data_IF_575640420073
#
_entry.id   IF_575640420073
#
_cell.length_a   1.000
_cell.length_b   1.000
_cell.length_c   1.000
_cell.angle_alpha   90.00
_cell.angle_beta   90.00
_cell.angle_gamma   90.00
#
_symmetry.space_group_name_H-M   'P 1'
#
loop_
_entity.id
_entity.type
_entity.pdbx_description
1 polymer ?
#
# COMPACT_ATOMS: atom_id res chain seq x y z
N UNK A 1 -7.92 -23.47 -2.14
CA UNK A 1 -6.51 -23.12 -2.31
C UNK A 1 -6.84 -21.09 -2.68
N UNK A 2 -7.20 -20.50 -1.97
CA UNK A 2 -7.58 -18.88 -2.97
C UNK A 2 -7.44 -17.65 -2.45
N UNK A 3 -5.76 -17.08 -3.10
CA UNK A 3 -5.32 -16.41 -2.66
C UNK A 3 -4.83 -15.39 -4.38
N UNK A 4 -5.61 -14.47 -3.85
CA UNK A 4 -4.94 -13.10 -5.42
C UNK A 4 -5.35 -12.06 -5.19
N UNK A 5 -4.74 -10.91 -4.81
CA UNK A 5 -4.73 -9.75 -4.46
C UNK A 5 -3.22 -8.74 -5.11
N UNK A 6 -3.75 -8.29 -6.19
CA UNK A 6 -2.34 -6.96 -6.34
C UNK A 6 -2.23 -7.06 -8.10
N UNK A 7 -3.17 -6.17 -8.85
CA UNK A 7 -3.45 -6.48 -10.16
C UNK A 7 -3.37 -4.84 -10.91
N UNK A 8 -3.42 -4.00 -9.84
CA UNK A 8 -3.12 -2.36 -9.87
C UNK A 8 -2.48 -1.47 -10.53
N UNK A 9 -1.30 -2.39 -10.96
CA UNK A 9 0.04 -1.08 -10.18
C UNK A 9 0.58 -0.67 -12.20
N UNK A 10 0.57 -1.65 -13.06
CA UNK A 10 1.11 -1.45 -14.12
C UNK A 10 0.63 -0.45 -14.93
N UNK A 11 -0.55 0.24 -14.69
CA UNK A 11 -1.55 1.01 -15.51
C UNK A 11 -0.84 2.58 -15.26
N UNK A 12 -0.38 2.97 -13.90
CA UNK A 12 -0.45 3.97 -13.57
C UNK A 12 1.29 4.91 -13.62
N UNK A 13 1.89 4.18 -14.59
CA UNK A 13 2.97 4.03 -14.79
C UNK A 13 4.00 4.68 -13.65
N UNK A 14 3.86 4.23 -12.21
CA UNK A 14 4.85 4.66 -11.34
C UNK A 14 5.56 3.19 -10.77
N UNK A 15 6.38 4.02 -10.36
CA UNK A 15 7.22 2.84 -9.38
C UNK A 15 6.64 2.24 -8.61
N UNK A 16 6.77 1.35 -8.17
CA UNK A 16 6.12 0.71 -6.92
C UNK A 16 7.45 -0.57 -6.18
N UNK A 17 7.66 -0.02 -4.68
CA UNK A 17 8.25 -0.71 -3.94
C UNK A 17 7.45 -1.75 -2.64
N UNK A 18 7.50 -2.92 -2.49
CA UNK A 18 6.87 -3.66 -1.44
C UNK A 18 7.70 -4.66 -0.60
N UNK A 19 6.67 -4.56 0.40
CA UNK A 19 7.85 -5.51 1.60
C UNK A 19 6.76 -6.64 2.20
N UNK A 20 6.91 -8.08 2.16
CA UNK A 20 6.14 -8.83 2.71
C UNK A 20 7.07 -9.81 3.63
N UNK A 21 6.36 -10.55 4.12
CA UNK A 21 6.87 -10.98 5.52
C UNK A 21 7.20 -12.78 5.22
N UNK A 22 7.56 -13.57 3.99
CA UNK A 22 7.74 -14.68 3.45
C UNK A 22 8.04 -14.48 1.72
N UNK A 23 9.23 -14.94 1.48
CA UNK A 23 9.80 -15.48 -0.01
C UNK A 23 8.44 -15.87 -0.71
N UNK A 24 7.48 -16.97 0.01
CA UNK A 24 6.51 -17.01 -0.71
C UNK A 24 5.81 -15.75 -1.52
N UNK A 25 5.46 -14.95 -0.53
CA UNK A 25 4.88 -13.91 -1.28
C UNK A 25 5.43 -13.02 -1.79
N UNK A 26 6.86 -12.80 -1.56
CA UNK A 26 8.04 -12.10 -2.26
C UNK A 26 7.44 -12.56 -3.74
N UNK A 27 7.82 -13.46 -4.08
CA UNK A 27 7.80 -14.10 -5.67
C UNK A 27 6.31 -14.28 -5.82
N UNK A 28 5.36 -14.07 -5.19
CA UNK A 28 3.72 -13.59 -5.47
C UNK A 28 4.28 -12.82 -6.17
N UNK A 29 4.24 -11.45 -5.48
CA UNK A 29 4.11 -9.86 -5.86
C UNK A 29 4.89 -9.27 -6.94
N UNK A 30 6.20 -10.35 -6.65
CA UNK A 30 7.14 -10.31 -8.16
C UNK A 30 6.45 -10.72 -9.75
N UNK A 31 5.29 -12.15 -9.14
CA UNK A 31 4.62 -12.40 -10.52
C UNK A 31 3.35 -11.13 -10.95
N UNK A 32 3.32 -10.65 -10.12
CA UNK A 32 2.27 -9.40 -10.10
C UNK A 32 2.55 -8.25 -10.62
N UNK A 33 4.03 -8.11 -11.25
CA UNK A 33 4.66 -6.91 -11.77
C UNK A 33 5.29 -5.96 -10.74
N UNK A 34 5.31 -6.29 -9.31
CA UNK A 34 5.44 -5.02 -8.40
C UNK A 34 7.50 -5.03 -9.08
N UNK A 35 7.72 -3.59 -8.61
CA UNK A 35 9.32 -3.63 -9.30
C UNK A 35 10.35 -3.82 -8.74
N UNK A 36 10.16 -3.84 -6.88
CA UNK A 36 10.92 -3.95 -5.66
C UNK A 36 10.20 -5.08 -5.29
N UNK A 37 10.37 -5.94 -4.53
CA UNK A 37 9.95 -6.73 -3.95
C UNK A 37 10.60 -7.32 -2.62
N UNK A 38 10.50 -7.03 -1.46
CA UNK A 38 11.58 -7.59 -0.62
C UNK A 38 10.96 -8.38 0.61
N UNK A 39 11.35 -9.62 1.65
CA UNK A 39 11.04 -10.16 2.49
C UNK A 39 11.36 -9.09 3.92
N UNK A 40 10.63 -8.52 4.81
CA UNK A 40 11.09 -7.31 5.97
C UNK A 40 11.45 -8.27 6.78
N UNK A 41 11.56 -9.44 7.21
CA UNK A 41 11.99 -10.60 8.03
C UNK A 41 13.72 -10.81 8.10
N UNK A 42 13.91 -10.74 6.56
CA UNK A 42 15.40 -11.47 6.27
C UNK A 42 16.12 -10.19 5.45
N UNK A 43 16.09 -9.45 5.90
CA UNK A 43 16.65 -7.95 5.59
C UNK A 43 17.69 -7.52 6.69
N UNK A 44 18.97 -7.47 6.63
CA UNK A 44 19.71 -7.14 7.58
C UNK A 44 19.50 -5.31 8.03
N UNK A 45 18.96 -4.33 7.07
CA UNK A 45 18.47 -3.31 7.27
C UNK A 45 17.62 -3.20 6.36
N UNK A 46 16.20 -2.63 6.95
CA UNK A 46 15.18 -2.22 6.42
C UNK A 46 15.37 -0.55 6.02
N UNK A 47 15.98 -0.02 6.38
CA UNK A 47 16.54 1.51 6.34
C UNK A 47 17.32 1.59 4.46
N UNK A 48 18.44 0.45 4.69
CA UNK A 48 19.30 0.47 3.29
C UNK A 48 18.34 -0.23 2.36
N UNK A 49 17.68 -1.27 2.89
CA UNK A 49 16.56 -1.98 1.45
C UNK A 49 15.78 -0.69 0.54
N UNK A 50 15.15 -0.01 1.80
CA UNK A 50 14.48 1.08 1.01
C UNK A 50 14.72 2.21 0.65
N UNK A 51 16.43 2.99 1.12
CA UNK A 51 17.07 3.58 0.08
C UNK A 51 17.64 2.80 -1.00
N UNK A 52 18.48 1.48 -1.08
CA UNK A 52 18.51 0.67 -2.55
C UNK A 52 17.09 1.11 -3.54
N UNK A 53 15.74 0.34 -3.04
CA UNK A 53 14.76 0.27 -3.70
C UNK A 53 14.18 1.90 -4.56
N UNK A 54 14.54 2.88 -3.70
CA UNK A 54 14.31 4.45 -4.00
C UNK A 54 15.19 5.14 -3.73
N UNK A 55 16.15 5.51 -4.01
CA UNK A 55 17.57 6.22 -3.92
C UNK A 55 16.79 8.02 -3.47
N UNK A 56 15.80 8.25 -4.49
CA UNK A 56 15.30 9.27 -4.24
C UNK A 56 14.39 9.52 -3.47
N UNK A 57 14.12 8.51 -2.88
CA UNK A 57 12.87 8.68 -1.46
C UNK A 57 11.60 8.70 -2.46
N UNK A 58 10.14 8.70 -1.60
CA UNK A 58 9.16 8.32 -1.64
C UNK A 58 8.02 9.23 -1.64
N UNK A 59 7.15 9.42 -2.33
CA UNK A 59 5.74 10.35 -3.03
C UNK A 59 4.75 9.81 -2.04
N UNK A 60 4.31 8.60 -2.25
CA UNK A 60 3.63 8.34 -0.96
C UNK A 60 3.59 7.18 -0.45
N UNK A 61 3.04 7.25 0.48
CA UNK A 61 2.98 5.83 1.50
C UNK A 61 1.61 5.16 1.85
N UNK A 62 1.44 4.18 1.73
CA UNK A 62 -0.10 3.56 2.39
C UNK A 62 0.69 2.42 3.34
N UNK A 63 -0.05 2.96 4.95
CA UNK A 63 0.44 2.66 5.81
C UNK A 63 -0.50 1.48 6.55
N UNK A 64 0.04 0.37 6.57
CA UNK A 64 -0.76 -0.91 7.11
C UNK A 64 -0.24 -1.97 8.22
N UNK A 65 0.82 -1.04 8.73
CA UNK A 65 2.04 -1.88 9.48
C UNK A 65 1.82 -1.17 11.08
N UNK A 66 2.61 0.49 10.93
CA UNK A 66 2.84 1.18 11.84
C UNK A 66 3.97 1.06 12.45
N UNK A 67 4.20 1.64 13.72
CA UNK A 67 5.49 1.07 14.01
C UNK A 67 6.89 1.67 13.81
N UNK A 68 7.85 0.54 13.93
CA UNK A 68 9.06 1.12 13.75
C UNK A 68 9.32 1.00 12.19
N UNK A 69 8.46 0.19 11.80
CA UNK A 69 8.72 -0.34 10.16
C UNK A 69 8.27 1.16 9.80
N UNK A 70 6.90 1.92 9.56
CA UNK A 70 6.39 3.00 9.48
C UNK A 70 7.34 4.26 9.60
N UNK A 71 7.86 4.14 11.13
CA UNK A 71 8.91 5.00 11.28
C UNK A 71 10.20 5.42 10.76
N UNK A 72 11.41 3.93 9.87
CA UNK A 72 11.84 4.04 8.97
C UNK A 72 11.41 4.25 7.84
N UNK A 73 10.08 4.15 7.13
CA UNK A 73 9.61 4.68 6.34
C UNK A 73 9.43 6.09 6.01
N UNK A 74 8.48 6.80 6.46
CA UNK A 74 8.77 8.02 6.78
C UNK A 74 10.16 8.92 7.06
N UNK A 75 11.04 8.38 7.38
CA UNK A 75 12.33 9.12 7.19
C UNK A 75 12.70 9.03 5.59
N UNK A 76 12.31 8.26 4.85
CA UNK A 76 12.63 8.53 3.05
C UNK A 76 11.82 9.04 2.44
N UNK A 77 10.63 9.35 2.88
CA UNK A 77 9.86 10.58 2.19
C UNK A 77 10.12 11.50 1.53
N UNK A 78 9.71 11.73 0.64
CA UNK A 78 10.32 12.87 -0.42
C UNK A 78 9.39 14.29 0.25
N UNK A 79 9.84 15.53 0.02
CA UNK A 79 9.26 16.65 0.25
C UNK A 79 7.51 16.62 -0.62
N UNK A 80 6.81 17.37 0.34
CA UNK A 80 5.28 17.19 0.38
C UNK A 80 4.93 15.53 -0.39
N UNK A 81 5.61 15.02 0.37
CA UNK A 81 4.95 13.35 0.11
C UNK A 81 3.66 13.18 1.05
N UNK A 82 2.73 11.94 1.17
CA UNK A 82 1.70 11.90 1.25
C UNK A 82 1.27 10.52 1.71
N UNK A 83 1.00 10.17 2.91
CA UNK A 83 0.91 8.99 4.16
C UNK A 83 -0.06 8.64 4.26
N UNK A 84 -0.81 7.79 3.75
CA UNK A 84 -2.51 7.09 3.91
C UNK A 84 -2.20 5.83 4.96
N UNK A 85 -2.94 6.46 6.40
CA UNK A 85 -2.57 5.48 7.55
C UNK A 85 -4.06 4.48 7.47
N UNK A 86 -3.97 3.68 7.44
CA UNK A 86 -4.77 2.62 6.90
C UNK A 86 -4.71 1.88 8.32
N UNK A 87 -3.86 1.34 9.01
CA UNK A 87 -3.68 0.77 10.38
C UNK A 87 -2.68 0.00 10.59
N UNK A 88 -2.16 -0.35 11.41
CA UNK A 88 -1.20 -0.51 12.38
C UNK A 88 -0.98 -2.08 13.41
N UNK A 89 -0.83 -2.99 12.03
CA UNK A 89 -1.11 -4.42 12.74
C UNK A 89 0.12 -4.64 13.42
N UNK A 90 1.02 -4.10 13.41
CA UNK A 90 2.34 -4.45 14.23
C UNK A 90 2.44 -4.15 15.80
N UNK A 91 1.18 -3.01 16.24
CA UNK A 91 0.96 -2.40 17.62
C UNK A 91 -0.10 -3.37 18.37
N UNK A 92 -1.44 -3.77 17.37
CA UNK A 92 -2.70 -4.47 17.97
C UNK A 92 -2.55 -5.22 18.81
N UNK A 93 -1.75 -6.24 18.98
CA UNK A 93 -1.00 -7.21 20.24
C UNK A 93 -0.33 -7.23 21.07
N UNK A 94 0.34 -5.70 21.38
CA UNK A 94 1.82 -5.53 22.02
C UNK A 94 0.81 -5.32 23.45
N UNK A 95 1.58 -6.08 24.25
CA UNK A 95 1.58 -5.59 25.29
C UNK A 95 2.18 -5.18 26.32
N UNK A 96 3.21 -4.50 26.02
CA UNK A 96 4.64 -3.59 26.38
C UNK A 96 4.04 -1.71 25.45
N UNK A 97 4.79 -0.63 25.90
CA UNK A 97 4.95 0.45 25.44
C UNK A 97 4.69 0.51 23.82
N UNK A 98 4.13 0.79 23.10
CA UNK A 98 4.15 1.94 21.69
C UNK A 98 5.33 1.69 21.28
N UNK A 99 6.20 1.98 20.43
CA UNK A 99 7.17 2.47 19.90
C UNK A 99 7.24 3.39 19.39
N UNK A 100 7.96 4.62 19.79
CA UNK A 100 7.81 6.55 19.55
C UNK A 100 7.58 6.20 18.14
N UNK A 101 6.50 7.42 17.83
CA UNK A 101 6.06 7.88 16.32
C UNK A 101 7.45 8.30 15.24
N UNK A 102 7.20 8.86 14.25
CA UNK A 102 8.41 9.75 13.76
C UNK A 102 8.24 10.60 14.61
N UNK A 103 9.69 11.05 14.26
CA UNK A 103 10.21 12.43 14.57
C UNK A 103 9.40 13.42 13.55
N UNK A 104 8.92 14.29 14.87
CA UNK A 104 7.82 15.86 13.96
C UNK A 104 8.89 16.58 13.23
N UNK A 105 10.16 16.80 13.31
CA UNK A 105 10.92 17.35 12.58
C UNK A 105 11.08 16.72 10.86
N UNK A 106 10.95 15.34 10.33
CA UNK A 106 10.67 14.93 9.77
C UNK A 106 9.69 15.87 8.92
N UNK A 107 8.39 15.33 9.71
CA UNK A 107 7.09 15.85 9.17
C UNK A 107 6.93 17.45 8.82
N UNK A 108 7.67 17.84 9.45
CA UNK A 108 7.71 19.51 9.29
C UNK A 108 8.60 19.78 8.23
N UNK A 109 9.62 19.47 7.92
CA UNK A 109 10.53 19.50 7.19
C UNK A 109 10.71 19.33 5.27
N UNK A 110 9.85 17.89 6.00
CA UNK A 110 9.25 17.38 4.35
C UNK A 110 7.64 18.25 3.71
N UNK A 111 7.39 18.98 4.84
CA UNK A 111 5.84 19.23 4.81
C UNK A 111 5.03 18.00 4.43
N UNK A 112 5.29 16.84 5.12
CA UNK A 112 3.94 15.62 5.01
C UNK A 112 2.88 15.69 4.98
N UNK A 113 1.98 15.16 3.77
CA UNK A 113 0.39 15.17 4.11
C UNK A 113 -0.01 13.32 5.09
N UNK A 114 0.12 14.04 6.38
CA UNK A 114 -0.53 12.44 6.68
C UNK A 114 -1.83 12.33 7.32
N UNK A 115 -2.66 11.27 6.74
CA UNK A 115 -4.05 11.46 7.16
C UNK A 115 -4.26 10.22 7.31
N UNK A 116 -5.40 9.85 8.65
CA UNK A 116 -5.48 8.46 9.24
C UNK A 116 -7.00 8.25 8.10
N UNK A 117 -7.96 7.02 7.87
CA UNK A 117 -9.12 6.65 7.35
C UNK A 117 -9.05 5.26 8.25
N UNK A 118 -11.30 5.32 8.40
CA UNK A 118 -11.80 4.37 8.60
C UNK A 118 -12.56 4.11 7.37
N UNK A 119 -12.68 3.23 7.00
CA UNK A 119 -13.25 2.62 5.75
C UNK A 119 -14.91 2.56 5.95
N UNK A 120 -15.45 2.87 6.98
CA UNK A 120 -16.64 3.31 7.58
C UNK A 120 -17.43 4.77 7.50
N UNK A 121 -16.56 5.96 7.13
CA UNK A 121 -16.66 6.93 6.90
C UNK A 121 -17.36 7.42 5.32
N UNK A 122 -17.01 6.15 4.56
CA UNK A 122 -17.96 6.16 3.07
C UNK A 122 -18.84 5.50 2.82
N UNK A 123 -19.85 5.86 2.46
CA UNK A 123 -21.26 5.15 2.37
C UNK A 123 -22.27 5.77 1.37
N UNK A 124 -23.27 4.87 1.37
CA UNK A 124 -24.20 5.69 0.48
C UNK A 124 -23.07 5.57 -1.29
N UNK A 125 -23.60 6.77 -1.74
CA UNK A 125 -23.42 7.23 -3.49
C UNK A 125 -22.05 6.80 -3.34
N UNK A 126 -21.31 7.51 -2.29
CA UNK A 126 -19.51 7.10 -2.77
C UNK A 126 -18.99 5.33 -3.09
N UNK A 127 -19.67 5.01 -1.92
CA UNK A 127 -19.25 3.94 -1.96
C UNK A 127 -19.73 2.99 -2.87
N UNK A 128 -21.06 3.07 -3.84
CA UNK A 128 -21.20 2.60 -4.48
C UNK A 128 -21.30 3.18 -6.18
N UNK A 129 -20.40 4.19 -5.88
CA UNK A 129 -19.87 4.95 -7.39
C UNK A 129 -18.35 3.55 -7.00
N UNK A 130 -18.00 3.82 -6.21
CA UNK A 130 -16.21 2.80 -5.39
C UNK A 130 -16.70 1.90 -6.21
N UNK A 131 -17.40 0.70 -5.80
CA UNK A 131 -17.68 -0.85 -6.44
C UNK A 131 -18.10 -1.06 -7.54
N UNK A 132 -18.67 0.27 -8.41
CA UNK A 132 -19.02 0.37 -9.82
C UNK A 132 -17.59 0.34 -10.43
N UNK A 133 -16.29 1.37 -9.96
CA UNK A 133 -15.26 1.48 -10.91
C UNK A 133 -14.25 0.36 -10.55
N UNK A 134 -14.55 -0.27 -9.48
CA UNK A 134 -13.79 -1.48 -9.26
C UNK A 134 -14.01 -2.68 -9.98
N UNK A 135 -15.27 -2.99 -10.49
CA UNK A 135 -16.20 -4.08 -11.36
C UNK A 135 -15.91 -3.75 -12.58
N UNK A 136 -15.29 -2.40 -13.22
CA UNK A 136 -15.15 -1.95 -14.79
C UNK A 136 -14.00 -2.41 -15.32
N UNK A 137 -12.98 -1.86 -13.73
CA UNK A 137 -11.54 -2.53 -13.78
C UNK A 137 -11.23 -3.46 -14.00
N UNK A 138 -11.87 -4.56 -13.08
CA UNK A 138 -11.46 -6.25 -12.84
C UNK A 138 -11.66 -6.60 -14.12
N UNK A 139 -13.22 -6.39 -14.86
CA UNK A 139 -13.70 -7.05 -16.21
C UNK A 139 -12.24 -6.28 -17.50
N UNK A 140 -11.78 -5.14 -17.42
CA UNK A 140 -11.14 -4.80 -18.02
C UNK A 140 -9.50 -5.47 -17.92
N UNK A 141 -9.09 -5.91 -16.81
CA UNK A 141 -8.23 -6.10 -16.52
C UNK A 141 -7.77 -7.92 -16.55
N UNK A 142 -9.32 -8.35 -16.10
CA UNK A 142 -9.42 -10.25 -16.97
C UNK A 142 -9.66 -9.80 -18.66
N UNK A 143 -9.95 -9.33 -18.83
CA UNK A 143 -10.42 -9.30 -20.26
C UNK A 143 -8.70 -8.64 -20.92
N UNK A 144 -7.78 -7.95 -20.37
CA UNK A 144 -6.30 -8.19 -20.84
C UNK A 144 -5.62 -9.52 -20.52
N UNK A 145 -6.05 -10.45 -19.94
CA UNK A 145 -5.06 -11.43 -19.66
C UNK A 145 -4.53 -11.38 -18.64
N UNK A 146 -4.77 -10.81 -17.21
CA UNK A 146 -3.69 -10.09 -16.17
C UNK A 146 -4.37 -10.92 -15.25
N UNK A 147 -5.66 -11.09 -15.41
CA UNK A 147 -6.36 -12.30 -14.12
C UNK A 147 -6.39 -13.80 -14.60
N UNK A 148 -6.12 -14.76 -14.10
CA UNK A 148 -6.53 -16.39 -14.61
C UNK A 148 -7.75 -16.12 -14.41
N UNK A 149 -8.59 -17.01 -15.15
CA UNK A 149 -10.26 -17.06 -15.24
C UNK A 149 -10.47 -17.77 -13.66
N UNK A 150 -9.53 -18.74 -13.46
CA UNK A 150 -10.13 -19.09 -12.05
C UNK A 150 -10.49 -18.40 -10.92
N UNK A 151 -9.91 -17.08 -11.06
CA UNK A 151 -9.66 -15.83 -9.73
C UNK A 151 -10.87 -15.87 -9.67
N UNK A 152 -11.34 -15.62 -8.04
CA UNK A 152 -12.91 -15.31 -7.16
C UNK A 152 -12.39 -14.03 -6.49
N UNK A 153 -13.78 -12.90 -6.64
CA UNK A 153 -13.29 -11.42 -6.26
C UNK A 153 -14.10 -11.71 -4.99
N UNK A 154 -12.98 -11.65 -3.68
CA UNK A 154 -12.99 -11.42 -2.07
C UNK A 154 -14.20 -10.27 -1.86
N UNK A 155 -14.21 -10.42 -0.84
CA UNK A 155 -15.98 -9.36 -0.26
C UNK A 155 -15.28 -8.19 -0.37
N UNK A 156 -16.75 -7.15 -0.34
CA UNK A 156 -16.72 -5.74 0.00
C UNK A 156 -15.48 -4.68 0.06
N UNK A 157 -14.31 -4.99 1.50
CA UNK A 157 -13.57 -4.46 2.01
C UNK A 157 -12.50 -4.05 1.08
N UNK A 158 -12.45 -4.72 -0.07
CA UNK A 158 -11.55 -4.33 -1.31
C UNK A 158 -11.88 -3.38 -2.32
N UNK A 159 -13.33 -2.70 -2.35
CA UNK A 159 -13.67 -1.77 -3.35
C UNK A 159 -13.16 -0.38 -2.57
N UNK A 160 -13.12 -0.09 -1.25
CA UNK A 160 -13.14 1.18 -0.64
C UNK A 160 -11.19 1.74 -0.78
N UNK A 161 -10.81 1.27 -0.25
CA UNK A 161 -10.00 1.75 0.00
C UNK A 161 -8.58 2.10 -1.35
N UNK A 162 -9.10 1.49 -2.44
CA UNK A 162 -8.93 2.01 -4.11
C UNK A 162 -9.79 3.65 -4.11
N UNK A 163 -10.72 3.62 -3.63
CA UNK A 163 -11.24 5.41 -3.96
C UNK A 163 -10.22 6.00 -3.00
N UNK A 164 -10.07 5.45 -1.67
CA UNK A 164 -9.31 6.31 -0.30
C UNK A 164 -8.06 6.46 -1.09
N UNK A 165 -7.41 6.13 -1.87
CA UNK A 165 -6.13 6.27 -2.82
C UNK A 165 -6.20 7.73 -3.44
N UNK A 166 -7.65 7.48 -4.31
CA UNK A 166 -8.17 8.31 -5.29
C UNK A 166 -8.32 9.72 -4.16
N UNK A 167 -8.80 9.94 -3.19
CA UNK A 167 -9.28 11.25 -2.49
C UNK A 167 -7.62 11.93 -1.93
N UNK A 168 -6.64 10.72 -1.66
CA UNK A 168 -5.57 11.39 -0.77
C UNK A 168 -4.33 12.16 -2.48
N UNK A 169 -4.73 10.81 -3.18
CA UNK A 169 -4.08 11.37 -4.11
C UNK A 169 -4.65 11.66 -5.66
N UNK A 170 -4.60 12.82 -6.21
CA UNK A 170 -5.46 13.51 -6.79
C UNK A 170 -5.59 13.03 -8.46
N UNK A 171 -4.61 11.98 -8.76
CA UNK A 171 -4.39 11.01 -10.01
C UNK A 171 -5.15 9.80 -10.03
N UNK A 172 -5.76 9.82 -11.41
CA UNK A 172 -7.20 8.92 -11.10
C UNK A 172 -6.22 7.53 -11.21
N UNK A 173 -6.35 6.82 -9.90
CA UNK A 173 -6.12 5.06 -9.89
C UNK A 173 -5.96 4.70 -8.32
N UNK A 174 -6.78 3.80 -8.08
CA UNK A 174 -6.73 3.45 -6.80
C UNK A 174 -6.24 1.96 -6.27
N UNK A 175 -5.18 2.27 -5.32
CA UNK A 175 -4.44 0.70 -5.06
C UNK A 175 -5.14 0.05 -3.80
N UNK A 176 -5.81 -0.86 -3.45
CA UNK A 176 -5.56 -1.79 -2.67
C UNK A 176 -5.25 -3.28 -2.28
N UNK A 177 -4.37 -3.68 -1.78
CA UNK A 177 -4.12 -5.26 -1.98
C UNK A 177 -3.75 -5.65 -0.11
N UNK A 178 -4.80 -6.37 0.73
CA UNK A 178 -4.37 -7.17 1.59
C UNK A 178 -5.09 -8.13 1.71
N UNK A 179 -4.42 -9.71 2.54
CA UNK A 179 -4.25 -10.06 3.73
C UNK A 179 -2.84 -9.95 4.21
N UNK A 180 -2.06 -9.23 3.71
CA UNK A 180 -0.35 -9.46 3.62
C UNK A 180 0.40 -8.35 3.42
N UNK A 181 1.32 -7.85 4.52
CA UNK A 181 2.01 -6.36 4.44
C UNK A 181 2.63 -6.37 2.89
N UNK A 182 2.21 -4.92 2.12
CA UNK A 182 2.23 -4.87 1.36
C UNK A 182 2.61 -3.08 1.42
N UNK A 183 3.54 -3.06 1.54
CA UNK A 183 3.90 -1.19 1.47
C UNK A 183 3.73 -0.73 0.20
N UNK A 184 3.13 -0.05 -0.22
CA UNK A 184 2.90 0.89 -1.49
C UNK A 184 3.83 2.35 -1.35
N UNK A 185 4.60 2.41 -2.32
CA UNK A 185 5.22 3.74 -2.51
C UNK A 185 6.16 4.26 -3.69
N UNK A 186 5.35 5.36 -3.80
CA UNK A 186 5.39 5.81 -5.63
C UNK A 186 6.50 6.72 -5.34
N UNK A 187 7.06 6.53 -7.01
CA UNK A 187 8.11 7.09 -7.08
C UNK A 187 7.51 8.47 -8.47
#
# INVERSE_FOLDING_TARGET
MNFTYGIFWPIMGCKVVAAAGSDKKVAYLQKLGFDVVFNYKTVESLEETLKKASPDGYDCYFDNVGGEFSNTVIGQMKKFGRIAICGAISTYNRTGPLPPGPPPEIVIFQELHIQGFVVYRWQGDVRQKALKDLLKWVSEVRSSGAIPSNCTLGPIPFCLSSLLFQQFFPLSAATSVFPYSVLVLRI
#
